data_IF_318401996576
#
_entry.id   IF_318401996576
#
_cell.length_a   1.000
_cell.length_b   1.000
_cell.length_c   1.000
_cell.angle_alpha   90.00
_cell.angle_beta   90.00
_cell.angle_gamma   90.00
#
_symmetry.space_group_name_H-M   'P 1'
#
loop_
_entity.id
_entity.type
_entity.pdbx_description
1 polymer ?
#
# COMPACT_ATOMS: atom_id res chain seq x y z
N UNK A 1 5.30 14.01 -2.58
CA UNK A 1 6.24 13.42 -1.54
C UNK A 1 5.44 13.01 -0.84
N UNK A 2 5.37 11.78 -0.43
CA UNK A 2 4.80 11.21 0.96
C UNK A 2 5.43 11.59 2.63
N UNK A 3 4.58 11.99 3.40
CA UNK A 3 5.25 12.53 4.40
C UNK A 3 4.32 11.56 5.54
N UNK A 4 5.33 10.74 6.46
CA UNK A 4 4.88 9.93 7.70
C UNK A 4 4.36 10.92 8.72
N UNK A 5 3.01 10.75 9.36
CA UNK A 5 2.72 11.79 10.46
C UNK A 5 2.79 10.71 12.08
N UNK A 6 3.65 11.40 12.72
CA UNK A 6 3.27 10.53 14.39
C UNK A 6 2.45 10.59 14.93
N UNK A 7 1.36 9.67 15.58
CA UNK A 7 0.27 9.50 16.27
C UNK A 7 0.76 10.02 17.49
N UNK A 8 -0.17 11.02 18.08
CA UNK A 8 -0.85 11.27 19.55
C UNK A 8 -1.26 11.06 20.14
N UNK A 9 -2.67 10.10 19.49
CA UNK A 9 -3.67 9.64 19.97
C UNK A 9 -3.82 8.49 19.71
N UNK A 10 -4.87 8.08 19.72
CA UNK A 10 -5.61 6.19 19.37
C UNK A 10 -4.62 6.08 18.11
N UNK A 11 -4.22 5.01 18.29
CA UNK A 11 -3.70 3.97 16.82
C UNK A 11 -4.95 3.56 16.18
N UNK A 12 -4.76 4.20 14.69
CA UNK A 12 -5.96 3.31 13.70
C UNK A 12 -5.96 1.98 13.79
N UNK A 13 -7.19 1.41 13.84
CA UNK A 13 -7.95 -0.25 13.89
C UNK A 13 -7.10 -0.16 12.20
N UNK A 14 -6.83 -1.83 12.32
CA UNK A 14 -6.49 -2.40 10.58
C UNK A 14 -7.69 -3.05 10.51
N UNK A 15 -8.74 -2.38 9.96
CA UNK A 15 -10.42 -3.18 9.61
C UNK A 15 -10.72 -3.13 8.18
N UNK A 16 -9.96 -1.62 7.32
CA UNK A 16 -9.83 -1.40 5.91
C UNK A 16 -10.52 -0.05 5.50
N UNK A 17 -11.33 0.59 6.82
CA UNK A 17 -11.68 1.67 6.85
C UNK A 17 -10.62 2.90 7.01
N UNK A 18 -10.35 4.22 6.73
CA UNK A 18 -10.17 5.37 6.53
C UNK A 18 -10.69 6.42 7.73
N UNK A 19 -11.31 6.10 8.28
CA UNK A 19 -12.66 6.66 9.25
C UNK A 19 -11.88 7.10 10.71
N UNK A 20 -11.71 6.16 11.56
CA UNK A 20 -10.19 6.63 12.53
C UNK A 20 -9.96 8.01 12.31
N UNK A 21 -10.29 8.70 13.98
CA UNK A 21 -9.35 10.18 14.11
C UNK A 21 -8.00 10.28 13.42
N UNK A 22 -7.04 9.42 13.76
CA UNK A 22 -5.46 8.91 13.77
C UNK A 22 -5.70 9.59 11.79
N UNK A 23 -6.41 9.28 11.58
CA UNK A 23 -6.14 9.65 9.79
C UNK A 23 -5.98 10.74 9.19
N UNK A 24 -7.29 11.85 9.90
CA UNK A 24 -7.55 13.16 9.97
C UNK A 24 -6.20 14.36 10.46
N UNK A 25 -4.82 13.45 10.75
CA UNK A 25 -3.76 14.06 11.45
C UNK A 25 -2.66 14.32 9.80
N UNK A 26 -2.85 13.17 8.98
CA UNK A 26 -1.72 13.23 8.14
C UNK A 26 -2.90 13.61 6.72
N UNK A 27 -2.17 14.87 6.14
CA UNK A 27 -2.36 15.63 4.36
C UNK A 27 -2.45 13.79 3.85
N UNK A 28 -3.41 13.66 3.20
CA UNK A 28 -3.10 12.82 1.77
C UNK A 28 -1.88 13.24 0.79
N UNK A 29 -0.93 12.25 0.65
CA UNK A 29 -0.68 12.34 -0.34
C UNK A 29 -1.62 12.00 -2.16
N UNK A 30 -0.87 12.90 -2.92
CA UNK A 30 -2.03 12.70 -3.95
C UNK A 30 -0.76 13.15 -5.35
N UNK A 31 -1.42 12.95 -6.04
CA UNK A 31 -0.68 13.54 -7.78
C UNK A 31 0.56 12.06 -8.30
N UNK A 32 -0.22 11.21 -7.69
CA UNK A 32 0.57 10.02 -8.53
C UNK A 32 0.85 9.98 -9.93
N UNK A 33 1.72 9.46 -10.69
CA UNK A 33 1.93 9.52 -12.23
C UNK A 33 1.84 7.96 -12.47
N UNK A 34 1.66 7.90 -13.66
CA UNK A 34 0.99 6.20 -14.41
C UNK A 34 3.07 6.19 -14.57
N UNK A 35 2.87 4.47 -14.60
CA UNK A 35 4.23 3.98 -14.94
C UNK A 35 3.75 3.24 -16.51
N UNK A 36 2.50 2.46 -16.72
CA UNK A 36 2.11 2.48 -17.78
C UNK A 36 0.49 3.17 -17.89
N UNK A 37 0.14 3.22 -18.81
CA UNK A 37 0.78 3.22 -20.73
C UNK A 37 1.60 3.99 -20.54
N UNK A 38 1.49 5.35 -20.37
CA UNK A 38 1.90 6.87 -20.46
C UNK A 38 3.02 7.03 -19.62
N UNK A 39 4.45 6.36 -19.00
CA UNK A 39 5.51 6.78 -18.30
C UNK A 39 5.14 8.23 -17.70
N UNK A 40 5.15 8.70 -16.46
CA UNK A 40 5.33 9.95 -16.16
C UNK A 40 3.50 10.96 -16.01
N UNK A 41 2.75 10.64 -16.92
CA UNK A 41 1.75 10.95 -17.67
C UNK A 41 0.98 11.17 -15.91
N UNK A 42 -0.09 12.34 -15.52
CA UNK A 42 -1.03 11.65 -14.36
C UNK A 42 -1.72 10.84 -14.06
N UNK A 43 -1.65 10.42 -13.04
CA UNK A 43 -2.45 8.63 -13.00
C UNK A 43 -3.95 8.93 -13.41
N UNK A 44 -4.50 8.38 -14.41
CA UNK A 44 -5.67 8.59 -14.66
C UNK A 44 -7.02 8.20 -13.46
N UNK A 45 -6.65 7.72 -12.76
CA UNK A 45 -7.48 7.25 -11.08
C UNK A 45 -6.88 7.90 -10.22
N UNK A 46 -8.09 8.93 -9.01
CA UNK A 46 -7.11 9.36 -8.21
C UNK A 46 -6.97 8.40 -7.13
N UNK A 47 -5.68 9.02 -6.66
CA UNK A 47 -5.09 8.08 -5.44
C UNK A 47 -4.98 8.87 -4.46
N UNK A 48 -5.23 8.73 -3.04
CA UNK A 48 -4.70 9.10 -1.89
C UNK A 48 -3.81 7.94 -0.94
N UNK A 49 -2.75 8.06 -0.40
CA UNK A 49 -2.43 7.62 0.41
C UNK A 49 -2.26 8.58 1.34
N UNK A 50 -1.87 7.69 2.71
CA UNK A 50 -1.72 8.44 3.96
C UNK A 50 -0.40 7.40 4.85
N UNK A 51 0.22 7.71 5.65
CA UNK A 51 1.58 7.17 5.83
C UNK A 51 1.09 8.05 7.53
N UNK A 52 0.91 6.94 8.96
CA UNK A 52 1.07 7.40 10.19
C UNK A 52 2.36 6.20 10.74
N UNK A 53 2.69 6.56 12.05
CA UNK A 53 3.39 5.88 12.77
C UNK A 53 3.38 6.24 14.14
N UNK A 54 3.57 5.32 15.05
CA UNK A 54 4.19 5.61 16.41
C UNK A 54 4.91 4.27 17.04
N UNK A 55 5.72 4.57 18.33
CA UNK A 55 6.80 3.25 18.54
C UNK A 55 6.94 1.89 18.12
N UNK A 56 4.95 1.60 17.95
CA UNK A 56 4.97 0.25 17.90
C UNK A 56 5.20 -0.24 15.83
N UNK A 57 4.42 0.64 15.19
CA UNK A 57 4.04 0.15 13.91
C UNK A 57 3.98 1.24 13.43
N UNK A 58 4.03 1.26 11.54
CA UNK A 58 4.04 2.30 10.57
C UNK A 58 2.31 1.62 10.46
N UNK A 59 1.82 2.63 9.65
CA UNK A 59 0.06 2.02 9.58
C UNK A 59 0.38 3.49 7.77
N UNK A 60 0.43 2.43 6.72
CA UNK A 60 -0.36 2.91 5.76
C UNK A 60 -1.87 2.87 5.73
N UNK A 61 -2.65 3.76 4.95
CA UNK A 61 -3.62 4.27 4.34
C UNK A 61 -3.85 4.36 2.63
N UNK A 62 -4.48 3.32 2.12
CA UNK A 62 -4.70 4.18 0.43
C UNK A 62 -6.04 4.13 0.20
N UNK A 63 -6.70 4.92 0.00
CA UNK A 63 -7.88 5.13 -0.88
C UNK A 63 -7.95 5.19 -2.41
N UNK A 64 -8.02 4.11 -3.41
CA UNK A 64 -8.29 4.31 -4.44
C UNK A 64 -9.81 4.11 -5.38
N UNK A 65 -9.77 5.32 -5.83
CA UNK A 65 -10.74 5.82 -6.56
C UNK A 65 -10.98 4.93 -8.32
N UNK A 66 -12.17 4.46 -8.46
CA UNK A 66 -12.31 3.97 -9.92
C UNK A 66 -13.02 4.35 -10.02
N UNK A 67 -13.15 4.87 -11.46
CA UNK A 67 -14.33 6.01 -12.35
C UNK A 67 -15.30 5.03 -12.74
N UNK A 68 -14.84 3.22 -12.60
CA UNK A 68 -15.86 2.09 -12.98
C UNK A 68 -15.86 1.02 -11.97
N UNK A 69 -16.04 1.48 -10.73
CA UNK A 69 -15.93 0.32 -9.38
C UNK A 69 -16.49 -0.88 -9.55
N UNK A 70 -17.75 -1.06 -10.47
CA UNK A 70 -17.77 -2.46 -10.69
C UNK A 70 -16.80 -3.23 -11.70
N UNK A 71 -16.12 -3.29 -12.18
CA UNK A 71 -14.58 -3.42 -13.12
C UNK A 71 -13.88 -3.92 -11.98
N UNK A 72 -13.82 -3.41 -10.74
CA UNK A 72 -12.15 -3.68 -9.60
C UNK A 72 -12.25 -5.37 -9.28
N UNK A 73 -11.45 -5.62 -10.37
CA UNK A 73 -11.65 -7.26 -9.76
C UNK A 73 -10.59 -7.88 -9.14
N UNK A 74 -11.39 -8.48 -7.95
CA UNK A 74 -10.93 -9.40 -6.64
C UNK A 74 -10.75 -10.72 -6.64
N UNK A 75 -10.29 -11.18 -7.37
CA UNK A 75 -10.64 -12.30 -7.66
C UNK A 75 -9.87 -12.83 -5.87
N UNK A 76 -10.43 -14.00 -5.55
CA UNK A 76 -10.03 -14.33 -4.06
C UNK A 76 -8.67 -15.59 -4.31
N UNK A 77 -7.39 -15.40 -4.19
CA UNK A 77 -6.16 -16.10 -4.47
C UNK A 77 -5.87 -16.52 -2.89
N UNK A 78 -5.37 -17.45 -2.67
CA UNK A 78 -4.21 -17.91 -1.40
C UNK A 78 -3.44 -16.97 -1.28
N UNK A 79 -2.95 -16.82 -0.42
CA UNK A 79 -1.65 -16.11 0.37
C UNK A 79 -0.48 -16.45 -0.26
N UNK A 80 0.11 -15.15 -1.37
CA UNK A 80 0.98 -15.33 -2.16
C UNK A 80 1.12 -15.71 -3.15
N UNK A 81 -0.02 -15.98 -3.72
CA UNK A 81 -0.55 -15.97 -5.15
C UNK A 81 -0.96 -14.82 -5.89
N UNK A 82 -0.05 -14.97 -6.96
CA UNK A 82 -0.64 -13.77 -8.20
C UNK A 82 -1.70 -13.70 -8.86
N UNK A 83 -2.89 -13.55 -9.27
CA UNK A 83 -4.23 -13.88 -10.30
C UNK A 83 -4.52 -12.50 -10.67
N UNK A 84 -5.04 -12.94 -11.60
CA UNK A 84 -5.78 -11.19 -12.25
C UNK A 84 -6.71 -11.09 -11.14
N UNK A 85 -6.31 -9.75 -10.62
CA UNK A 85 -6.83 -8.67 -9.21
C UNK A 85 -6.34 -7.62 -9.99
N UNK A 86 -6.82 -6.36 -9.24
CA UNK A 86 -6.32 -4.95 -8.93
C UNK A 86 -5.24 -5.07 -7.58
N UNK A 87 -4.56 -4.21 -7.37
CA UNK A 87 -3.57 -4.56 -6.26
C UNK A 87 -3.08 -3.30 -5.73
N UNK A 88 -2.22 -2.96 -4.31
CA UNK A 88 -1.59 -2.24 -4.37
C UNK A 88 -0.44 -2.50 -3.50
N UNK A 89 0.84 -2.19 -3.61
CA UNK A 89 1.75 -2.34 -3.42
C UNK A 89 2.45 -0.94 -2.68
N UNK A 90 3.24 -1.70 -1.51
CA UNK A 90 4.14 -0.71 -0.36
C UNK A 90 5.68 -1.17 -0.71
N UNK A 91 6.32 -0.06 -0.83
CA UNK A 91 7.91 -0.61 -0.77
C UNK A 91 8.53 -0.05 0.66
N UNK A 92 9.49 -0.39 1.46
CA UNK A 92 9.67 0.06 2.19
C UNK A 92 11.30 0.02 2.32
N UNK A 93 12.24 1.07 2.15
CA UNK A 93 13.58 0.71 1.41
C UNK A 93 13.84 1.62 3.45
N UNK A 94 14.06 0.47 4.36
CA UNK A 94 14.27 1.13 6.08
C UNK A 94 15.56 0.88 5.95
N UNK A 95 16.71 0.84 5.06
CA UNK A 95 18.11 0.85 5.17
C UNK A 95 18.25 2.29 4.41
N UNK A 96 17.89 2.84 3.37
CA UNK A 96 18.28 4.08 2.54
C UNK A 96 19.05 3.51 1.65
N UNK A 97 19.54 2.62 1.41
CA UNK A 97 19.95 2.18 0.34
C UNK A 97 19.66 2.05 -1.03
N UNK A 98 18.77 2.42 -1.38
CA UNK A 98 17.83 2.85 -2.70
C UNK A 98 18.60 1.40 -3.50
N UNK A 99 17.88 0.15 -2.93
CA UNK A 99 18.63 -1.20 -3.60
C UNK A 99 17.94 -2.14 -3.24
N UNK A 100 17.69 -1.82 -1.73
CA UNK A 100 16.88 -3.28 -1.08
C UNK A 100 15.16 -2.76 -0.54
N UNK A 101 14.34 -3.57 -0.45
CA UNK A 101 13.07 -2.84 -0.07
C UNK A 101 12.49 -3.78 0.57
N UNK A 102 11.94 -4.16 1.62
CA UNK A 102 10.39 -4.83 1.85
C UNK A 102 9.41 -4.44 1.24
N UNK A 103 8.67 -5.30 0.43
CA UNK A 103 6.92 -5.20 -0.17
C UNK A 103 6.01 -5.56 0.11
N UNK A 104 5.11 -5.20 0.25
CA UNK A 104 3.65 -5.39 0.63
C UNK A 104 2.59 -5.16 0.20
N UNK A 105 1.97 -6.29 -0.65
CA UNK A 105 0.81 -6.30 -1.33
C UNK A 105 -0.45 -6.38 -0.86
N UNK A 106 -1.98 -5.74 -1.05
CA UNK A 106 -2.83 -5.96 -0.74
C UNK A 106 -4.11 -5.87 -1.94
N UNK A 107 -5.04 -7.05 -1.86
CA UNK A 107 -5.53 -6.81 -3.02
C UNK A 107 -7.22 -6.67 -2.66
N UNK A 108 -8.44 -6.11 -3.38
CA UNK A 108 -9.76 -5.66 -2.60
C UNK A 108 -10.89 -7.08 -1.94
N UNK A 109 -9.61 -8.03 -1.75
CA UNK A 109 -10.43 -8.89 -1.38
C UNK A 109 -9.45 -9.40 0.30
N UNK A 110 -8.72 -8.24 0.29
CA UNK A 110 -7.62 -8.30 1.78
C UNK A 110 -6.60 -9.52 1.56
N UNK A 111 -6.22 -10.27 0.57
CA UNK A 111 -5.21 -10.99 0.16
C UNK A 111 -3.87 -10.80 -0.02
N UNK A 112 -3.12 -11.21 1.03
CA UNK A 112 -1.46 -10.44 1.33
C UNK A 112 -0.96 -11.11 0.56
N UNK A 113 0.27 -9.98 -0.02
CA UNK A 113 1.77 -10.56 -1.03
C UNK A 113 2.95 -10.05 -0.32
N UNK A 114 3.73 -10.28 -0.21
CA UNK A 114 5.15 -9.91 0.59
C UNK A 114 6.55 -10.17 0.22
N UNK A 115 7.32 -9.86 -0.19
CA UNK A 115 8.24 -9.88 -1.13
C UNK A 115 9.80 -9.07 -0.10
N UNK A 116 11.20 -9.79 0.04
CA UNK A 116 12.26 -9.27 -0.35
C UNK A 116 12.23 -8.20 -1.53
N UNK A 117 12.92 -7.48 -1.88
CA UNK A 117 13.35 -7.05 -3.15
C UNK A 117 14.89 -6.65 -2.85
N UNK A 118 15.94 -7.19 -3.54
CA UNK A 118 17.27 -6.81 -3.81
C UNK A 118 18.02 -6.48 -5.73
N UNK A 119 18.68 -6.09 -4.88
CA UNK A 119 19.89 -6.37 -6.75
C UNK A 119 18.96 -5.44 -7.04
N UNK A 120 18.33 -4.23 -6.94
CA UNK A 120 17.33 -3.72 -7.85
C UNK A 120 15.62 -3.86 -8.65
N UNK A 121 16.07 -5.24 -8.94
CA UNK A 121 14.99 -5.67 -9.77
C UNK A 121 14.93 -6.81 -9.69
N UNK A 122 15.15 -7.95 -8.40
CA UNK A 122 15.00 -9.68 -8.00
C UNK A 122 14.67 -9.41 -6.55
N UNK A 123 13.42 -10.25 -6.92
CA UNK A 123 12.20 -10.23 -5.29
C UNK A 123 12.30 -11.58 -4.93
N UNK A 124 12.81 -11.45 -3.71
CA UNK A 124 12.97 -13.23 -2.81
C UNK A 124 11.08 -13.60 -1.98
N UNK A 125 10.28 -13.87 -2.78
CA UNK A 125 9.04 -14.37 -2.34
C UNK A 125 8.91 -15.32 -1.24
N UNK A 126 9.86 -15.80 -0.96
CA UNK A 126 10.20 -16.73 0.11
C UNK A 126 10.36 -15.78 1.74
N UNK A 127 10.47 -14.48 1.62
CA UNK A 127 10.24 -13.73 3.13
C UNK A 127 8.70 -13.77 3.22
N UNK A 128 8.93 -13.76 4.45
CA UNK A 128 6.98 -13.69 5.00
C UNK A 128 7.41 -12.95 6.50
N UNK A 129 7.07 -12.02 6.16
CA UNK A 129 6.55 -10.98 7.08
C UNK A 129 5.33 -11.27 8.09
N UNK A 130 4.98 -11.07 9.53
CA UNK A 130 4.09 -11.09 10.36
C UNK A 130 3.35 -9.14 10.17
N UNK A 131 2.37 -9.12 9.33
CA UNK A 131 1.88 -8.02 9.21
C UNK A 131 0.14 -8.07 9.11
N UNK A 132 -0.43 -6.94 9.18
CA UNK A 132 -1.76 -6.71 9.04
C UNK A 132 -2.26 -6.43 7.85
N UNK A 133 -3.44 -6.18 7.29
CA UNK A 133 -3.92 -5.91 6.50
C UNK A 133 -5.57 -6.01 6.00
N UNK A 134 -6.04 -5.10 5.51
CA UNK A 134 -7.87 -5.06 5.51
C UNK A 134 -7.88 -4.22 4.30
N UNK A 135 -9.22 -4.62 3.46
CA UNK A 135 -9.40 -3.80 2.08
C UNK A 135 -11.19 -3.79 2.37
N UNK A 136 -11.55 -2.99 1.81
CA UNK A 136 -13.27 -2.23 1.91
C UNK A 136 -13.56 -1.85 -0.13
#
# INVERSE_FOLDING_TARGET
RLVATRITGASPVVDGALDDSAWTAAEPATGFVQFEPEPGAPATERTEARILYDDEAVYVGVRLFDSRPDSVTGHLFRRDEEGYSDWVYVALDTRRDRRTAFTFGVNPRGVKWDAFLYDDTRVDRSWDAIWDAASR
#
